data_IF_302299431408
#
_entry.id   IF_302299431408
#
_cell.length_a   1.000
_cell.length_b   1.000
_cell.length_c   1.000
_cell.angle_alpha   90.00
_cell.angle_beta   90.00
_cell.angle_gamma   90.00
#
_symmetry.space_group_name_H-M   'P 1'
#
loop_
_entity.id
_entity.type
_entity.pdbx_description
1 polymer ?
#
# COMPACT_ATOMS: atom_id res chain seq x y z
N UNK A 1 16.61 -11.51 -14.45
CA UNK A 1 15.17 -10.27 -14.41
C UNK A 1 15.65 -9.23 -14.44
N UNK A 2 15.40 -8.10 -15.63
CA UNK A 2 15.39 -6.71 -15.84
C UNK A 2 14.82 -6.02 -15.59
N UNK A 3 14.67 -5.38 -14.32
CA UNK A 3 13.31 -4.10 -14.13
C UNK A 3 13.22 -4.05 -12.32
N UNK A 4 12.27 -3.38 -11.58
CA UNK A 4 11.94 -3.14 -10.87
C UNK A 4 10.63 -3.99 -10.43
N UNK A 5 10.77 -4.91 -9.71
CA UNK A 5 9.90 -6.00 -9.54
C UNK A 5 8.77 -4.92 -8.27
N UNK A 6 9.15 -4.10 -7.10
CA UNK A 6 8.43 -3.67 -6.49
C UNK A 6 8.70 -2.56 -5.63
N UNK A 7 7.80 -1.70 -5.05
CA UNK A 7 8.78 -1.00 -4.29
C UNK A 7 7.03 -0.37 -3.10
N UNK A 8 7.98 -0.59 -1.68
CA UNK A 8 7.45 -0.39 -0.64
C UNK A 8 7.37 0.99 -0.33
N UNK A 9 6.65 1.47 0.35
CA UNK A 9 6.64 2.79 1.14
C UNK A 9 6.05 2.90 2.30
N UNK A 10 7.26 3.48 3.19
CA UNK A 10 6.44 3.34 4.38
C UNK A 10 5.56 4.67 4.98
N UNK A 11 4.21 4.80 4.64
CA UNK A 11 3.21 6.25 5.07
C UNK A 11 2.69 6.53 6.53
N UNK A 12 2.84 7.71 7.05
CA UNK A 12 2.41 8.32 8.41
C UNK A 12 0.75 7.94 8.06
N UNK A 13 0.36 8.09 7.51
CA UNK A 13 -1.36 7.87 6.83
C UNK A 13 -1.94 7.02 5.96
N UNK A 14 -2.45 6.06 6.57
CA UNK A 14 -2.68 4.60 5.72
C UNK A 14 -3.95 5.36 4.86
N UNK A 15 -4.93 5.78 5.64
CA UNK A 15 -6.53 5.68 4.80
C UNK A 15 -6.32 7.46 3.63
N UNK A 16 -5.23 8.25 4.00
CA UNK A 16 -4.76 9.54 2.90
C UNK A 16 -4.27 8.45 1.61
N UNK A 17 -2.85 7.51 1.85
CA UNK A 17 -2.51 6.88 1.00
C UNK A 17 -3.60 5.87 -0.53
N UNK A 18 -4.22 5.04 0.66
CA UNK A 18 -4.93 4.33 -0.08
C UNK A 18 -5.65 4.85 -1.27
N UNK A 19 -6.69 5.90 -0.67
CA UNK A 19 -7.28 6.76 -1.56
C UNK A 19 -6.04 7.45 -2.76
N UNK A 20 -5.49 8.23 -2.35
CA UNK A 20 -4.16 8.31 -3.35
C UNK A 20 -4.21 7.19 -4.37
N UNK A 21 -3.47 6.03 -3.76
CA UNK A 21 -3.02 5.27 -4.96
C UNK A 21 -4.28 3.94 -5.72
N UNK A 22 -5.22 4.37 -4.89
CA UNK A 22 -6.55 3.20 -5.30
C UNK A 22 -7.35 4.15 -6.09
N UNK A 23 -7.94 5.33 -5.49
CA UNK A 23 -9.29 5.79 -6.04
C UNK A 23 -8.42 6.89 -7.23
N UNK A 24 -7.68 7.83 -6.77
CA UNK A 24 -7.18 8.49 -7.32
C UNK A 24 -5.93 8.11 -8.58
N UNK A 25 -5.20 7.52 -8.70
CA UNK A 25 -4.23 6.78 -9.37
C UNK A 25 -5.09 5.64 -10.21
N UNK A 26 -6.33 4.60 -9.75
CA UNK A 26 -6.91 3.59 -10.35
C UNK A 26 -6.37 2.52 -9.85
N UNK A 27 -5.16 2.30 -9.25
CA UNK A 27 -4.02 0.81 -8.58
C UNK A 27 -5.47 -0.13 -8.05
N UNK A 28 -5.40 -1.43 -8.69
CA UNK A 28 -5.78 -2.29 -7.84
C UNK A 28 -5.21 -2.27 -6.61
N UNK A 29 -5.93 -2.85 -4.85
CA UNK A 29 -5.70 -3.05 -4.06
C UNK A 29 -5.96 -4.67 -4.44
N UNK A 30 -4.56 -5.45 -4.37
CA UNK A 30 -4.26 -6.52 -4.65
C UNK A 30 -4.51 -7.30 -3.29
N UNK A 31 -3.98 -7.09 -2.20
CA UNK A 31 -3.56 -7.43 -0.21
C UNK A 31 -3.84 -6.20 0.50
N UNK A 32 -4.84 -6.66 1.36
CA UNK A 32 -5.03 -6.03 2.36
C UNK A 32 -4.44 -6.30 3.55
N UNK A 33 -3.58 -6.07 4.09
CA UNK A 33 -3.46 -6.84 5.74
C UNK A 33 -3.26 -6.14 6.88
N UNK A 34 -3.90 -6.14 7.96
CA UNK A 34 -3.49 -5.79 9.32
C UNK A 34 -2.71 -6.29 9.78
N UNK A 35 -1.46 -5.64 10.57
CA UNK A 35 -0.33 -5.77 11.43
C UNK A 35 -0.73 -5.33 12.98
N UNK A 36 -0.75 -6.34 13.80
CA UNK A 36 -1.12 -6.08 14.92
C UNK A 36 0.29 -5.82 15.67
N UNK A 37 1.03 -6.39 15.49
CA UNK A 37 2.30 -6.51 16.06
C UNK A 37 2.76 -4.60 15.88
N UNK A 38 2.59 -4.48 14.79
CA UNK A 38 2.74 -2.72 14.60
C UNK A 38 1.72 -1.77 14.43
N UNK A 39 0.32 -2.05 14.89
CA UNK A 39 -0.82 -1.72 14.65
C UNK A 39 -0.80 -0.58 13.20
N UNK A 40 -0.64 -1.15 11.97
CA UNK A 40 -0.43 -0.74 10.93
C UNK A 40 -0.79 -1.68 9.74
N UNK A 41 -1.80 -0.99 8.80
CA UNK A 41 -1.49 -1.85 7.50
C UNK A 41 -0.62 -1.86 6.34
N UNK A 42 -0.64 -2.94 5.40
CA UNK A 42 -0.02 -3.54 4.69
C UNK A 42 -0.63 -3.16 3.63
N UNK A 43 -0.81 -2.24 2.00
CA UNK A 43 -1.81 -2.37 1.15
C UNK A 43 -0.53 -3.21 0.19
N UNK A 44 -0.52 -4.20 -0.75
CA UNK A 44 0.45 -4.19 -2.00
C UNK A 44 -0.87 -4.48 -3.20
#
# INVERSE_FOLDING_TARGET
>A
MLGIHHVAIICSDYERSKRFYVELLGFPAIQETYRAARNSYKLD
#
